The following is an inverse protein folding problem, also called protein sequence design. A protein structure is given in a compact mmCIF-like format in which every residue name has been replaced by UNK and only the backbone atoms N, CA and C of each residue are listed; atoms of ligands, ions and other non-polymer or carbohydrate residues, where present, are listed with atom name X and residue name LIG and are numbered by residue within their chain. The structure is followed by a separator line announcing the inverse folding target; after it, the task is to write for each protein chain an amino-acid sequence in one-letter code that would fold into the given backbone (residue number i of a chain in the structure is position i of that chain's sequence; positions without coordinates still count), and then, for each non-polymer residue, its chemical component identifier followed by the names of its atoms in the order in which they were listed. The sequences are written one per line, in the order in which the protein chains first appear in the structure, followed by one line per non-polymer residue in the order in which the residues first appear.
data_IF_055343950331
#
_entry.id   IF_055343950331
#
_cell.length_a   1.000
_cell.length_b   1.000
_cell.length_c   1.000
_cell.angle_alpha   90.00
_cell.angle_beta   90.00
_cell.angle_gamma   90.00
#
_symmetry.space_group_name_H-M   'P 1'
#
loop_
_entity.id
_entity.type
_entity.pdbx_description
1 polymer ?
#
# COMPACT_ATOMS: atom_id res chain seq x y z
N UNK A 1 -11.08 -3.70 -15.10
CA UNK A 1 -9.26 -3.39 -14.61
C UNK A 1 -9.29 -4.70 -14.64
N UNK A 2 -8.62 -5.58 -15.48
CA UNK A 2 -8.42 -6.89 -14.79
C UNK A 2 -7.25 -7.42 -13.76
N UNK A 3 -6.66 -5.96 -13.46
CA UNK A 3 -5.63 -6.22 -12.04
C UNK A 3 -6.55 -6.43 -11.11
N UNK A 4 -7.78 -5.97 -10.35
CA UNK A 4 -7.89 -6.70 -9.14
C UNK A 4 -8.66 -7.52 -9.09
N UNK A 5 -9.10 -8.29 -10.11
CA UNK A 5 -9.42 -9.98 -10.17
C UNK A 5 -8.07 -10.41 -9.77
N UNK A 6 -6.94 -10.51 -10.17
CA UNK A 6 -5.72 -11.02 -10.46
C UNK A 6 -5.17 -10.78 -8.77
N UNK A 7 -5.09 -9.88 -8.14
CA UNK A 7 -4.60 -9.75 -7.05
C UNK A 7 -5.60 -10.22 -5.58
N UNK A 8 -7.26 -10.28 -5.63
CA UNK A 8 -7.80 -11.12 -5.17
C UNK A 8 -7.48 -12.65 -5.13
N UNK A 9 -7.44 -13.04 -6.53
CA UNK A 9 -7.11 -14.53 -7.00
C UNK A 9 -5.62 -14.65 -5.71
N UNK A 10 -4.61 -13.69 -6.32
CA UNK A 10 -3.25 -14.26 -5.44
C UNK A 10 -3.24 -14.15 -3.99
N UNK A 11 -4.32 -13.55 -3.07
CA UNK A 11 -4.09 -13.07 -1.72
C UNK A 11 -4.92 -14.30 -1.68
N UNK A 12 -6.29 -14.83 -2.33
CA UNK A 12 -6.52 -16.64 -1.84
C UNK A 12 -5.67 -17.40 -1.67
N UNK A 13 -5.14 -17.38 -2.57
CA UNK A 13 -3.75 -18.48 -3.21
C UNK A 13 -2.76 -18.41 -1.65
N UNK A 14 -2.42 -17.46 -1.13
CA UNK A 14 -1.41 -16.98 -0.45
C UNK A 14 -2.31 -17.31 0.93
N UNK A 15 -3.55 -16.66 1.50
CA UNK A 15 -4.27 -17.01 2.85
C UNK A 15 -4.35 -18.76 2.61
N UNK A 16 -5.00 -19.33 1.39
CA UNK A 16 -4.67 -20.82 1.26
C UNK A 16 -3.25 -21.62 1.78
N UNK A 17 -2.31 -20.86 1.52
CA UNK A 17 -1.12 -21.59 1.70
C UNK A 17 -0.76 -21.34 3.35
N UNK A 18 -0.70 -20.19 3.89
CA UNK A 18 -0.61 -20.23 5.01
C UNK A 18 -1.79 -20.74 5.78
N UNK A 19 -2.67 -20.90 6.03
CA UNK A 19 -3.85 -21.88 6.71
C UNK A 19 -3.41 -23.26 6.58
N UNK A 20 -2.88 -23.82 5.71
CA UNK A 20 -2.11 -24.92 5.52
C UNK A 20 -0.76 -25.46 6.14
N UNK A 21 0.18 -24.29 6.42
CA UNK A 21 1.00 -23.75 6.64
C UNK A 21 1.28 -23.89 8.43
N UNK A 22 0.12 -22.80 8.98
CA UNK A 22 -0.17 -23.35 10.18
C UNK A 22 -1.00 -24.05 10.46
N UNK A 23 -1.78 -24.79 10.21
CA UNK A 23 -2.14 -26.18 10.31
C UNK A 23 -0.69 -27.36 10.76
N UNK A 24 0.27 -27.58 9.82
CA UNK A 24 1.22 -28.25 10.35
C UNK A 24 1.66 -27.68 10.95
N UNK A 25 2.01 -26.60 11.57
CA UNK A 25 3.43 -25.65 12.57
C UNK A 25 1.96 -26.34 14.02
N UNK A 26 0.97 -26.14 13.76
CA UNK A 26 0.19 -26.95 15.01
C UNK A 26 0.74 -28.20 15.39
N UNK A 27 0.11 -28.85 14.46
CA UNK A 27 0.60 -30.29 14.63
C UNK A 27 1.81 -30.55 15.03
N UNK A 28 2.95 -29.95 14.54
CA UNK A 28 4.28 -29.98 14.83
C UNK A 28 4.25 -29.49 16.88
N UNK A 29 3.94 -28.80 17.03
CA UNK A 29 3.21 -27.92 18.39
C UNK A 29 2.68 -28.77 19.46
N UNK A 30 1.67 -29.40 19.27
CA UNK A 30 1.01 -30.00 19.74
C UNK A 30 1.86 -31.77 19.68
N UNK A 31 3.00 -32.18 19.12
CA UNK A 31 3.67 -33.45 19.24
C UNK A 31 3.18 -34.51 18.34
N UNK A 32 1.94 -34.31 17.50
CA UNK A 32 1.31 -35.02 17.14
C UNK A 32 2.19 -35.42 15.79
N UNK A 33 3.22 -36.42 15.64
CA UNK A 33 3.95 -36.57 14.71
C UNK A 33 3.37 -38.23 13.63
N UNK A 34 2.25 -38.49 13.85
CA UNK A 34 1.91 -39.89 13.57
C UNK A 34 0.74 -38.67 12.14
N UNK A 35 0.41 -37.83 12.60
CA UNK A 35 -0.85 -37.11 12.00
C UNK A 35 -0.32 -36.17 11.40
N UNK A 36 1.13 -35.46 11.92
CA UNK A 36 1.95 -34.59 11.23
C UNK A 36 2.45 -35.01 9.78
N UNK A 37 2.75 -36.25 10.09
CA UNK A 37 3.81 -37.11 8.63
C UNK A 37 2.63 -37.27 8.13
N UNK A 38 1.35 -38.04 8.07
CA UNK A 38 0.16 -38.36 7.20
C UNK A 38 0.10 -36.83 6.70
N UNK A 39 -0.59 -36.01 7.29
CA UNK A 39 -0.56 -34.66 6.64
C UNK A 39 0.41 -34.60 5.52
N UNK A 40 1.55 -34.35 6.16
CA UNK A 40 2.57 -33.87 5.18
C UNK A 40 2.56 -34.44 3.52
N UNK A 41 2.24 -35.70 3.80
CA UNK A 41 2.49 -36.72 2.39
C UNK A 41 0.91 -36.61 1.65
N UNK A 42 0.21 -36.06 2.03
CA UNK A 42 -1.07 -36.13 1.62
C UNK A 42 -0.83 -34.51 1.19
N UNK A 43 -0.48 -33.67 1.66
CA UNK A 43 -0.13 -32.33 1.22
C UNK A 43 0.62 -31.76 0.25
N UNK A 44 1.40 -32.78 0.43
CA UNK A 44 3.38 -32.31 -0.47
C UNK A 44 3.07 -31.50 -1.66
N UNK A 45 2.19 -32.81 -2.77
CA UNK A 45 1.98 -31.90 -4.17
C UNK A 45 1.34 -30.89 -4.36
N UNK A 46 0.18 -30.67 -3.45
CA UNK A 46 -0.60 -29.32 -3.14
C UNK A 46 0.24 -28.16 -2.28
N UNK A 47 0.94 -28.15 -1.66
CA UNK A 47 2.20 -27.14 -1.24
C UNK A 47 3.09 -27.09 -1.80
N UNK A 48 3.29 -27.89 -3.05
CA UNK A 48 4.53 -27.42 -3.91
C UNK A 48 3.78 -26.54 -5.12
N UNK A 49 2.80 -27.04 -5.29
CA UNK A 49 1.54 -26.33 -6.82
C UNK A 49 1.34 -24.88 -6.06
N UNK A 50 0.95 -24.84 -4.80
CA UNK A 50 0.45 -23.62 -4.05
C UNK A 50 1.65 -22.68 -4.15
N UNK A 51 2.67 -23.49 -3.46
CA UNK A 51 4.02 -22.49 -3.59
C UNK A 51 4.14 -21.73 -4.71
N UNK A 52 4.31 -22.66 -6.21
CA UNK A 52 4.59 -22.23 -7.27
C UNK A 52 3.59 -21.51 -7.80
N UNK A 53 2.38 -21.43 -7.57
CA UNK A 53 1.17 -20.46 -8.19
C UNK A 53 1.75 -19.02 -7.32
N UNK A 54 1.97 -18.96 -6.16
CA UNK A 54 2.41 -17.87 -5.52
C UNK A 54 2.91 -17.12 -5.71
N UNK A 55 4.10 -17.78 -6.39
CA UNK A 55 5.60 -17.41 -6.98
C UNK A 55 5.09 -16.66 -8.48
N UNK A 56 4.29 -17.39 -9.40
CA UNK A 56 4.33 -16.77 -10.58
C UNK A 56 3.39 -15.96 -10.42
N UNK A 57 2.12 -16.45 -9.35
CA UNK A 57 1.01 -14.68 -9.77
C UNK A 57 1.79 -13.59 -8.84
N UNK A 58 3.03 -13.69 -7.54
CA UNK A 58 3.07 -12.81 -7.10
C UNK A 58 4.19 -11.60 -7.99
N UNK A 59 4.83 -12.89 -8.67
CA UNK A 59 6.50 -12.18 -9.92
C UNK A 59 5.42 -11.50 -10.71
N UNK A 60 3.90 -12.11 -11.80
CA UNK A 60 3.69 -11.54 -12.43
C UNK A 60 3.30 -9.84 -11.79
N UNK A 61 2.30 -9.77 -10.85
CA UNK A 61 2.32 -8.74 -10.04
C UNK A 61 3.12 -7.75 -10.45
N UNK A 62 4.65 -8.18 -10.13
CA UNK A 62 5.47 -7.39 -9.84
C UNK A 62 5.90 -6.33 -10.74
N UNK A 63 6.31 -7.26 -12.01
CA UNK A 63 6.23 -6.82 -13.44
C UNK A 63 5.14 -6.04 -14.00
N UNK A 64 4.15 -6.24 -14.44
CA UNK A 64 3.34 -5.21 -14.51
C UNK A 64 2.13 -4.27 -13.39
N UNK A 65 3.48 -3.75 -12.31
CA UNK A 65 3.06 -2.82 -11.76
C UNK A 65 4.13 -1.95 -11.83
N UNK A 66 4.41 -1.11 -12.33
CA UNK A 66 5.08 -0.18 -13.35
C UNK A 66 5.07 0.98 -11.93
N UNK A 67 6.23 0.78 -11.18
CA UNK A 67 6.01 2.17 -9.73
C UNK A 67 5.50 1.53 -8.22
N UNK A 68 6.29 -0.08 -8.75
CA UNK A 68 5.78 -0.64 -7.00
C UNK A 68 6.51 0.19 -5.93
N UNK A 69 5.44 0.28 -5.17
CA UNK A 69 5.94 0.82 -3.69
C UNK A 69 7.20 0.12 -2.95
N UNK A 70 8.48 0.43 -2.23
CA UNK A 70 9.35 -0.24 -2.06
C UNK A 70 9.36 -1.59 -1.29
N UNK A 71 8.01 -1.10 -0.20
CA UNK A 71 7.32 -2.41 0.57
C UNK A 71 6.84 -3.57 -0.06
N UNK A 72 6.16 -3.37 -0.97
CA UNK A 72 6.03 -4.43 -1.76
C UNK A 72 7.02 -5.63 -2.61
N UNK A 73 8.59 -4.59 -2.52
CA UNK A 73 9.51 -5.56 -2.80
C UNK A 73 10.03 -6.19 -1.84
N UNK A 74 10.19 -5.55 -0.54
CA UNK A 74 10.97 -6.09 0.75
C UNK A 74 9.89 -7.27 0.96
N UNK A 75 8.55 -7.43 0.99
CA UNK A 75 7.58 -8.45 0.91
C UNK A 75 7.65 -9.54 -0.06
N UNK A 76 8.12 -9.43 -0.95
CA UNK A 76 8.20 -10.58 -2.02
C UNK A 76 9.94 -11.22 -1.58
N UNK A 77 10.50 -10.20 -1.16
CA UNK A 77 12.17 -11.00 -0.73
C UNK A 77 11.69 -11.79 0.64
N UNK A 78 11.06 -11.07 1.35
CA UNK A 78 10.73 -11.54 2.80
C UNK A 78 10.51 -12.84 2.64
N UNK A 79 8.66 -12.87 1.71
CA UNK A 79 8.13 -13.88 1.58
C UNK A 79 8.59 -15.48 1.31
N UNK A 80 9.99 -14.93 0.08
CA UNK A 80 10.67 -15.99 -0.69
C UNK A 80 12.11 -16.99 0.05
N UNK A 81 12.56 -15.85 1.16
CA UNK A 81 13.33 -16.41 2.54
C UNK A 81 12.23 -17.43 3.20
N UNK A 82 11.12 -16.96 3.69
CA UNK A 82 10.15 -17.55 4.59
C UNK A 82 10.16 -19.04 4.31
N UNK A 83 9.65 -19.01 3.09
CA UNK A 83 9.23 -20.27 2.64
C UNK A 83 10.25 -21.73 2.54
N UNK A 84 11.64 -21.52 2.66
CA UNK A 84 12.47 -22.30 2.31
C UNK A 84 12.55 -22.70 3.67
N UNK A 85 12.57 -21.84 5.04
CA UNK A 85 13.05 -21.73 6.23
C UNK A 85 11.65 -22.30 6.74
N UNK A 86 10.36 -22.26 6.17
CA UNK A 86 9.03 -23.17 6.91
C UNK A 86 9.57 -24.64 6.54
N UNK A 87 9.85 -24.60 5.12
CA UNK A 87 9.76 -26.25 5.31
C UNK A 87 10.77 -26.87 5.84
N UNK A 88 12.18 -26.02 6.06
CA UNK A 88 13.30 -26.98 6.82
C UNK A 88 13.04 -26.85 8.19
N UNK A 89 11.90 -25.93 8.64
CA UNK A 89 11.63 -26.11 9.91
C UNK A 89 10.82 -27.38 10.19
N UNK A 90 9.55 -27.56 9.03
CA UNK A 90 8.65 -28.60 9.41
C UNK A 90 9.74 -30.24 8.61
N UNK A 91 10.67 -29.96 8.11
CA UNK A 91 11.73 -31.54 7.71
C UNK A 91 12.48 -31.70 8.59
N UNK A 92 12.71 -30.72 9.67
CA UNK A 92 14.06 -30.83 10.55
C UNK A 92 13.48 -31.04 11.96
N UNK A 93 11.87 -31.16 12.04
CA UNK A 93 11.00 -31.52 13.83
C UNK A 93 11.29 -30.10 14.33
N UNK A 94 12.17 -29.10 13.85
CA UNK A 94 12.48 -28.15 14.90
C UNK A 94 11.55 -27.29 15.04
N UNK A 95 11.10 -26.93 16.31
CA UNK A 95 9.61 -26.05 16.39
C UNK A 95 10.36 -24.76 16.08
N UNK A 96 10.93 -24.26 16.44
CA UNK A 96 11.68 -22.75 16.93
C UNK A 96 11.85 -22.29 15.00
N UNK A 97 12.52 -22.98 14.33
CA UNK A 97 12.52 -22.71 12.72
C UNK A 97 11.17 -22.66 12.08
N UNK A 98 10.41 -24.11 12.70
CA UNK A 98 8.70 -23.64 12.13
C UNK A 98 8.18 -22.54 12.23
N UNK A 99 8.26 -22.17 14.01
CA UNK A 99 7.30 -20.48 14.32
C UNK A 99 7.87 -19.83 14.14
N UNK A 100 9.16 -19.47 13.88
CA UNK A 100 9.68 -18.37 13.04
C UNK A 100 9.07 -18.27 12.03
N UNK A 101 9.51 -18.94 11.14
CA UNK A 101 8.56 -18.94 9.69
C UNK A 101 7.06 -18.42 9.13
N UNK A 102 6.49 -19.32 10.68
CA UNK A 102 4.95 -19.00 11.21
C UNK A 102 4.77 -17.46 11.33
N UNK A 103 5.88 -16.72 12.39
CA UNK A 103 5.75 -15.16 12.47
C UNK A 103 5.80 -14.77 11.55
N UNK A 104 7.23 -14.98 10.34
CA UNK A 104 7.07 -13.82 9.44
C UNK A 104 6.28 -13.88 8.67
N UNK A 105 5.58 -15.02 8.29
CA UNK A 105 4.59 -15.33 7.48
C UNK A 105 3.31 -14.21 7.89
N UNK A 106 3.10 -14.46 9.27
CA UNK A 106 1.85 -13.63 10.12
C UNK A 106 1.82 -12.08 9.93
N UNK A 107 3.47 -12.08 10.21
CA UNK A 107 3.91 -10.09 9.75
C UNK A 107 3.41 -10.07 8.12
N UNK A 108 4.14 -10.65 7.15
CA UNK A 108 3.94 -10.48 6.27
C UNK A 108 2.35 -10.62 6.04
N UNK A 109 1.54 -11.31 5.90
CA UNK A 109 0.04 -11.24 5.67
C UNK A 109 -1.16 -10.00 6.50
N UNK A 110 -0.08 -10.03 7.96
CA UNK A 110 -0.80 -8.93 8.60
C UNK A 110 -0.31 -7.15 8.37
N UNK A 111 0.66 -7.20 7.62
CA UNK A 111 1.28 -6.09 6.57
C UNK A 111 0.53 -6.00 5.26
N UNK A 112 0.03 -6.89 5.24
CA UNK A 112 -1.07 -7.06 3.66
C UNK A 112 -2.38 -6.64 3.60
N UNK A 113 -3.07 -7.41 4.65
CA UNK A 113 -4.36 -7.24 5.14
C UNK A 113 -4.56 -6.05 5.74
N UNK A 114 -3.96 -4.81 6.77
CA UNK A 114 -3.40 -3.20 6.76
C UNK A 114 -3.72 -2.70 5.67
N UNK A 115 -4.86 -2.63 5.09
CA UNK A 115 -4.68 -1.65 4.26
C UNK A 115 -4.94 0.22 4.87
N UNK A 116 -3.88 0.65 4.99
CA UNK A 116 -3.35 1.85 5.34
C UNK A 116 -3.18 1.86 7.59
N UNK A 117 -1.98 1.18 7.35
CA UNK A 117 -1.12 1.08 8.25
C UNK A 117 0.49 1.87 8.27
N UNK A 118 0.71 2.16 6.78
CA UNK A 118 1.70 3.53 7.31
C UNK A 118 1.61 4.09 8.71
N UNK A 119 0.92 3.91 9.81
CA UNK A 119 1.04 4.20 11.17
C UNK A 119 2.61 4.38 11.20
N UNK A 120 3.03 5.50 11.42
CA UNK A 120 3.82 5.67 12.84
C UNK A 120 4.96 5.17 12.53
N UNK A 121 6.09 5.02 11.94
CA UNK A 121 7.42 5.02 12.44
C UNK A 121 7.92 6.24 12.85
N UNK A 122 7.54 6.28 14.07
CA UNK A 122 8.37 6.84 14.85
C UNK A 122 9.74 6.52 15.19
N UNK A 123 10.68 6.69 14.41
CA UNK A 123 12.00 7.03 14.75
C UNK A 123 13.30 8.07 14.13
N UNK A 124 13.81 9.40 14.69
CA UNK A 124 14.73 9.61 15.17
C UNK A 124 14.68 11.37 15.33
N UNK A 125 14.21 11.67 16.33
CA UNK A 125 15.05 12.63 17.27
C UNK A 125 16.22 13.35 16.41
N UNK A 126 15.66 14.48 17.12
CA UNK A 126 16.36 16.18 17.55
C UNK A 126 16.58 16.93 16.35
N UNK A 127 16.86 18.06 17.38
CA UNK A 127 17.28 19.57 16.72
C UNK A 127 16.16 20.34 16.05
N UNK A 128 15.70 21.35 16.49
CA UNK A 128 16.25 22.45 17.80
C UNK A 128 14.52 23.10 17.96
N UNK A 129 14.43 23.49 19.27
CA UNK A 129 14.07 25.11 19.96
C UNK A 129 12.98 25.91 18.73
N UNK A 130 11.74 25.67 19.51
CA UNK A 130 11.09 27.13 19.52
C UNK A 130 11.82 28.01 20.03
N UNK A 131 12.37 28.75 19.44
CA UNK A 131 12.57 30.51 19.09
C UNK A 131 12.17 31.43 17.91
N UNK A 132 11.31 31.91 18.53
CA UNK A 132 10.31 33.06 17.79
C UNK A 132 11.53 34.16 18.25
N UNK A 133 12.24 35.06 17.91
CA UNK A 133 11.65 36.36 17.47
C UNK A 133 11.66 37.32 16.28
N UNK A 134 10.84 38.09 15.65
CA UNK A 134 11.11 39.35 15.09
C UNK A 134 11.40 39.27 13.68
N UNK A 135 10.39 40.29 13.05
CA UNK A 135 10.24 41.08 12.01
C UNK A 135 11.01 40.95 11.11
N UNK A 136 10.33 41.25 9.86
CA UNK A 136 10.21 42.56 8.71
C UNK A 136 9.67 42.01 7.25
N UNK A 137 8.96 42.54 7.05
CA UNK A 137 8.47 43.01 5.46
C UNK A 137 8.63 41.63 4.35
N UNK A 138 7.65 40.96 3.95
CA UNK A 138 7.27 41.27 2.62
C UNK A 138 8.03 40.75 1.49
N UNK A 139 8.50 39.37 0.95
CA UNK A 139 8.39 38.56 -0.37
C UNK A 139 7.17 37.84 -0.29
N UNK A 140 6.36 37.74 -1.62
CA UNK A 140 5.73 37.29 -2.06
C UNK A 140 5.94 35.50 -1.75
N UNK A 141 5.24 35.05 -0.91
CA UNK A 141 5.16 33.11 -0.69
C UNK A 141 4.42 32.70 -1.55
N UNK A 142 4.49 31.95 -2.53
CA UNK A 142 3.74 31.47 -3.28
C UNK A 142 2.65 30.79 -3.02
N UNK A 143 1.23 30.79 -3.46
CA UNK A 143 0.27 30.17 -2.62
C UNK A 143 0.57 28.63 -2.15
N UNK A 144 1.30 28.23 -3.26
CA UNK A 144 2.17 26.95 -2.98
C UNK A 144 2.77 26.56 -2.12
N UNK A 145 3.48 27.49 -1.24
CA UNK A 145 4.41 27.56 -0.34
C UNK A 145 3.11 27.42 1.18
N UNK A 146 2.26 28.44 1.22
CA UNK A 146 1.28 28.35 2.14
C UNK A 146 0.40 27.04 2.16
N UNK A 147 -0.04 26.56 1.16
CA UNK A 147 -0.81 25.41 1.18
C UNK A 147 0.08 24.16 1.79
N UNK A 148 1.16 23.80 1.24
CA UNK A 148 1.93 23.05 1.71
C UNK A 148 2.16 23.40 3.33
N UNK A 149 2.86 24.46 3.62
CA UNK A 149 3.04 25.12 5.41
C UNK A 149 1.69 24.45 6.17
N UNK A 150 0.56 24.98 5.35
CA UNK A 150 -0.77 24.72 6.20
C UNK A 150 -0.98 23.29 6.49
N UNK A 151 -0.71 22.53 5.25
CA UNK A 151 -1.27 21.03 5.05
C UNK A 151 0.07 20.05 6.60
N UNK A 152 -0.77 19.36 6.86
CA UNK A 152 0.08 18.74 7.75
C UNK A 152 1.20 17.73 6.73
N UNK A 153 2.39 17.12 7.07
CA UNK A 153 3.28 16.53 5.73
C UNK A 153 2.78 14.91 6.14
N UNK A 154 1.93 14.26 6.41
CA UNK A 154 1.13 12.89 6.37
C UNK A 154 0.00 13.46 5.33
N UNK A 155 -0.81 14.77 5.29
CA UNK A 155 -2.07 15.17 4.54
C UNK A 155 -1.37 15.32 3.15
N UNK A 156 -0.33 15.90 3.09
CA UNK A 156 0.05 16.18 1.65
C UNK A 156 0.66 14.96 1.65
N UNK A 157 1.43 13.90 1.62
CA UNK A 157 1.70 12.85 1.50
C UNK A 157 0.42 11.84 0.93
N UNK A 158 -0.50 12.02 1.49
CA UNK A 158 -1.69 10.83 1.29
C UNK A 158 -2.20 11.64 0.04
N UNK A 159 -2.59 12.80 -0.06
CA UNK A 159 -3.46 13.83 -0.66
C UNK A 159 -2.67 13.38 -2.15
N UNK A 160 -1.08 13.45 -2.29
CA UNK A 160 -0.60 13.94 -3.34
C UNK A 160 -0.19 11.69 -3.77
N UNK A 161 -0.34 10.54 -2.86
CA UNK A 161 -0.57 9.24 -3.41
C UNK A 161 -2.38 9.20 -3.79
N UNK A 162 -3.23 9.52 -3.26
CA UNK A 162 -4.33 9.49 -3.68
C UNK A 162 -4.68 10.12 -5.37
N UNK A 163 -3.88 11.26 -5.33
CA UNK A 163 -3.68 11.42 -6.75
C UNK A 163 -3.12 11.23 -7.62
N UNK A 164 -2.31 10.66 -7.64
CA UNK A 164 -1.08 9.53 -8.49
C UNK A 164 -1.96 8.74 -8.88
N UNK A 165 -2.59 7.99 -8.01
CA UNK A 165 -3.53 7.08 -7.79
C UNK A 165 -5.11 6.45 -8.92
N UNK A 166 -5.61 7.64 -8.34
CA UNK A 166 -6.75 8.04 -8.71
C UNK A 166 -6.95 9.18 -10.20
N UNK A 167 -5.68 10.37 -9.94
CA UNK A 167 -6.35 11.64 -10.86
C UNK A 167 -5.35 11.73 -12.04
N UNK A 168 -4.24 11.25 -11.48
CA UNK A 168 -3.07 11.81 -12.58
C UNK A 168 -2.70 10.79 -13.99
N UNK A 169 -3.71 10.01 -14.25
CA UNK A 169 -3.98 8.97 -15.46
C UNK A 169 -4.75 9.83 -16.59
N UNK A 170 -5.63 10.92 -16.16
CA UNK A 170 -6.00 12.03 -16.78
C UNK A 170 -5.75 13.64 -16.95
N UNK A 171 -5.22 13.82 -15.31
CA UNK A 171 -4.87 15.42 -15.21
C UNK A 171 -3.17 15.10 -15.43
N UNK A 172 -2.52 14.17 -15.29
CA UNK A 172 -1.21 14.14 -15.48
C UNK A 172 -0.34 14.55 -14.28
N UNK A 173 0.66 13.70 -13.84
CA UNK A 173 1.51 13.76 -12.41
C UNK A 173 1.77 15.31 -12.38
N UNK A 174 1.79 16.38 -13.01
CA UNK A 174 1.76 17.49 -12.85
C UNK A 174 0.71 18.09 -13.03
N UNK A 175 -0.48 17.76 -13.39
CA UNK A 175 -1.38 18.47 -13.40
C UNK A 175 -2.21 18.96 -15.02
N UNK A 176 -0.71 18.91 -15.84
CA UNK A 176 -0.88 19.42 -17.26
C UNK A 176 -1.74 18.68 -18.51
N UNK A 177 -1.97 17.49 -18.11
CA UNK A 177 -2.57 16.45 -18.85
C UNK A 177 -3.84 16.47 -19.13
N UNK A 178 -4.46 16.34 -20.31
CA UNK A 178 -5.83 16.71 -20.92
C UNK A 178 -6.47 15.67 -21.54
N UNK A 179 -6.56 14.48 -20.87
CA UNK A 179 -6.85 12.79 -21.71
C UNK A 179 -7.72 13.05 -21.46
N UNK A 180 -9.13 13.04 -22.29
CA UNK A 180 -10.88 12.61 -22.47
C UNK A 180 -11.38 14.08 -21.92
N UNK A 181 -10.30 15.03 -22.43
CA UNK A 181 -10.45 16.30 -22.01
C UNK A 181 -10.93 16.91 -20.77
N UNK A 182 -10.35 16.40 -19.71
CA UNK A 182 -9.61 16.51 -18.77
C UNK A 182 -9.04 18.45 -18.62
N UNK A 183 -9.52 19.37 -17.43
CA UNK A 183 -9.08 20.39 -17.53
C UNK A 183 -7.39 20.79 -17.12
N UNK A 184 -6.56 21.25 -17.40
CA UNK A 184 -5.32 21.52 -16.90
C UNK A 184 -5.41 21.94 -15.68
N UNK A 185 -5.01 21.17 -14.59
CA UNK A 185 -4.94 22.16 -13.49
C UNK A 185 -3.90 23.56 -13.09
N UNK A 186 -3.59 23.02 -13.57
CA UNK A 186 -2.20 24.50 -13.52
C UNK A 186 -2.68 25.98 -14.02
N UNK A 187 -4.07 26.11 -14.68
CA UNK A 187 -4.72 27.17 -15.19
C UNK A 187 -6.21 26.65 -14.55
N UNK A 188 -6.09 26.26 -13.42
CA UNK A 188 -7.68 26.36 -12.85
C UNK A 188 -8.21 27.14 -11.92
N UNK A 189 -9.11 27.84 -12.44
CA UNK A 189 -9.78 29.24 -11.41
C UNK A 189 -10.60 28.51 -10.49
N UNK A 190 -11.10 27.76 -10.31
CA UNK A 190 -11.57 26.90 -8.73
C UNK A 190 -10.82 27.27 -7.71
N UNK A 191 -11.38 27.44 -6.73
CA UNK A 191 -11.27 27.53 -5.44
C UNK A 191 -11.04 26.31 -4.74
N UNK A 192 -10.45 25.80 -4.06
CA UNK A 192 -10.29 24.63 -3.01
C UNK A 192 -11.88 24.26 -2.82
N UNK A 193 -12.99 25.00 -2.69
CA UNK A 193 -14.35 24.01 -2.25
C UNK A 193 -15.10 23.81 -3.31
N UNK A 194 -15.23 24.07 -4.06
CA UNK A 194 -15.65 23.91 -5.51
C UNK A 194 -14.54 23.09 -5.89
N UNK A 195 -13.40 22.94 -5.66
CA UNK A 195 -12.71 21.65 -6.55
C UNK A 195 -12.95 20.17 -5.51
N UNK A 196 -13.32 20.88 -4.09
CA UNK A 196 -13.71 19.59 -3.41
C UNK A 196 -15.01 19.24 -3.97
N UNK A 197 -15.87 20.17 -4.42
CA UNK A 197 -17.31 19.53 -4.59
C UNK A 197 -17.15 18.49 -6.21
N UNK A 198 -16.19 19.05 -6.74
CA UNK A 198 -15.95 18.81 -8.14
C UNK A 198 -15.29 16.75 -7.85
N UNK A 199 -14.94 16.91 -7.08
CA UNK A 199 -13.69 15.46 -6.53
C UNK A 199 -15.07 14.99 -5.55
N UNK A 200 -15.98 15.42 -5.20
CA UNK A 200 -16.81 14.60 -4.28
C UNK A 200 -17.83 13.94 -5.13
N UNK A 201 -18.35 14.90 -6.75
CA UNK A 201 -19.55 14.57 -7.16
C UNK A 201 -19.22 14.17 -8.75
N UNK A 202 -18.16 14.50 -9.05
CA UNK A 202 -17.83 14.52 -10.67
C UNK A 202 -18.24 15.42 -11.48
N UNK A 203 -17.72 15.39 -12.62
CA UNK A 203 -18.09 16.68 -13.55
C UNK A 203 -17.71 16.03 -15.39
N UNK A 204 -18.87 15.90 -15.57
CA UNK A 204 -18.66 15.76 -16.81
C UNK A 204 -18.30 14.31 -16.68
N UNK A 205 -17.27 14.00 -17.91
CA UNK A 205 -16.60 12.21 -17.71
C UNK A 205 -15.66 12.60 -16.55
N UNK A 206 -15.63 13.22 -15.26
CA UNK A 206 -14.49 13.01 -14.43
C UNK A 206 -15.79 12.46 -13.79
N UNK A 207 -15.29 11.17 -12.91
CA UNK A 207 -16.25 10.23 -11.95
C UNK A 207 -16.10 10.96 -10.50
N UNK A 208 -17.04 10.82 -9.32
CA UNK A 208 -17.61 11.28 -8.55
C UNK A 208 -16.66 10.10 -7.38
N UNK A 209 -15.74 10.79 -5.93
CA UNK A 209 -14.96 10.05 -5.38
C UNK A 209 -15.73 10.20 -4.06
N UNK A 210 -16.75 10.99 -3.77
CA UNK A 210 -17.28 10.96 -2.39
C UNK A 210 -17.72 9.68 -1.40
N UNK A 211 -18.10 8.54 -2.82
CA UNK A 211 -18.69 7.58 -2.05
C UNK A 211 -16.67 6.35 -1.57
N UNK A 212 -15.96 6.73 -1.96
CA UNK A 212 -14.58 6.27 -2.07
C UNK A 212 -13.50 7.13 -1.04
N UNK A 213 -13.56 8.30 -0.64
CA UNK A 213 -12.61 8.83 -0.47
C UNK A 213 -13.78 9.46 0.83
N UNK A 214 -13.10 10.14 1.83
CA UNK A 214 -13.16 10.67 3.04
C UNK A 214 -13.70 12.11 3.22
N UNK A 215 -14.38 12.86 3.52
CA UNK A 215 -14.92 14.38 3.21
C UNK A 215 -13.11 15.06 3.32
N UNK A 216 -12.55 14.74 4.45
CA UNK A 216 -10.99 15.32 4.74
C UNK A 216 -10.43 15.02 3.67
N UNK A 217 -10.25 13.32 3.26
CA UNK A 217 -8.98 13.17 2.06
C UNK A 217 -9.44 14.18 0.72
N UNK A 218 -11.28 14.54 0.89
CA UNK A 218 -11.57 15.69 -0.55
C UNK A 218 -10.90 16.94 -0.35
N UNK A 219 -11.07 17.45 0.80
CA UNK A 219 -10.76 18.27 1.46
C UNK A 219 -9.11 18.30 0.63
N UNK A 220 -7.87 17.65 1.71
CA UNK A 220 -7.06 17.36 1.34
C UNK A 220 -6.19 17.29 0.14
N UNK A 221 -7.13 16.85 -0.81
CA UNK A 221 -6.77 16.56 -2.37
C UNK A 221 -6.95 17.76 -2.94
N UNK A 222 -8.16 18.06 -2.45
CA UNK A 222 -8.64 19.78 -3.51
C UNK A 222 -7.55 20.57 -2.96
N UNK A 223 -6.90 20.92 -1.72
CA UNK A 223 -5.70 21.41 -1.63
C UNK A 223 -4.59 21.10 -1.98
N UNK A 224 -4.29 20.15 -2.13
CA UNK A 224 -3.29 19.63 -3.03
C UNK A 224 -3.16 19.87 -4.56
N UNK A 225 -4.03 19.61 -5.02
CA UNK A 225 -4.29 19.89 -6.28
C UNK A 225 -4.44 21.63 -6.56
N UNK A 226 -4.20 22.32 -5.84
CA UNK A 226 -4.11 23.90 -5.63
C UNK A 226 -2.42 24.04 -6.02
N UNK A 227 -1.51 23.45 -5.10
CA UNK A 227 -0.51 23.49 -5.64
C UNK A 227 0.26 23.67 -6.70
N UNK A 228 -0.60 22.77 -7.84
CA UNK A 228 -0.69 22.49 -9.34
C UNK A 228 -0.17 24.64 -10.05
N UNK A 229 -1.36 25.30 -9.71
CA UNK A 229 -1.52 26.39 -9.73
C UNK A 229 -0.31 27.59 -10.10
N UNK A 230 -0.24 27.86 -10.88
CA UNK A 230 0.96 28.67 -11.72
C UNK A 230 0.55 30.44 -11.09
#
# INVERSE_FOLDING_TARGET
MPITSFLHSHVLIVVLFLLLFTYKVILLLLNKQDVLTRVRNKTKVVEMVLGTLVLVTGGWLFFNYTGAPVWLITKIVLVSIAVPLGIVGLRRNNKVLAVLALLIFAYVYGVAESDSLTMQQNNNRSLTSVDTPETDAAEAGSTKEYIVASMNNTALANAKEIYVNECSNCHGQDGTNGLSGAPNLTRSQLNQNDRALVIANGRGMMPGYGRKLSEQEIEELAAYTMTFNE
#
